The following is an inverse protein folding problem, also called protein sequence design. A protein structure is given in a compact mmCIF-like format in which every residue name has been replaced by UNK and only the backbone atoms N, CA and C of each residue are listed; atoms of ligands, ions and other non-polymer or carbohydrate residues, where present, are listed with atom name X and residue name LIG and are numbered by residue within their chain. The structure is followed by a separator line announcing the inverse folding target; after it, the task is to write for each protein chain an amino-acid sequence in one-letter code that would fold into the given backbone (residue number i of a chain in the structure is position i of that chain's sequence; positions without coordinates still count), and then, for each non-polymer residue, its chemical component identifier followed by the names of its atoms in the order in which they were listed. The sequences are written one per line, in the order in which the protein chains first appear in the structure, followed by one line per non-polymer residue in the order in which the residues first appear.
data_IF_477814460013
#
_entry.id   IF_477814460013
#
_cell.length_a   1.000
_cell.length_b   1.000
_cell.length_c   1.000
_cell.angle_alpha   90.00
_cell.angle_beta   90.00
_cell.angle_gamma   90.00
#
_symmetry.space_group_name_H-M   'P 1'
#
loop_
_entity.id
_entity.type
_entity.pdbx_description
1 polymer ?
#
# COMPACT_ATOMS: atom_id res chain seq x y z
N UNK A 1 16.26 -65.06 -13.73
CA UNK A 1 17.81 -65.15 -13.55
C UNK A 1 18.39 -64.47 -12.72
N UNK A 2 18.56 -64.82 -11.46
CA UNK A 2 19.17 -65.14 -10.24
C UNK A 2 20.05 -63.72 -9.78
N UNK A 3 19.69 -63.31 -8.50
CA UNK A 3 20.21 -64.30 -7.19
C UNK A 3 21.26 -63.78 -6.49
N UNK A 4 21.62 -63.72 -5.35
CA UNK A 4 23.12 -63.61 -4.56
C UNK A 4 22.86 -62.03 -3.87
N UNK A 5 22.55 -62.04 -2.36
CA UNK A 5 22.87 -62.47 -1.62
C UNK A 5 23.98 -61.99 -0.68
N UNK A 6 24.39 -61.54 0.10
CA UNK A 6 25.79 -61.32 0.60
C UNK A 6 25.85 -60.34 2.00
N UNK A 7 25.25 -60.87 3.34
CA UNK A 7 25.74 -60.91 4.53
C UNK A 7 27.22 -60.74 4.74
N UNK A 8 26.92 -59.63 5.53
CA UNK A 8 28.40 -59.69 6.20
C UNK A 8 29.02 -58.27 7.86
N UNK A 9 28.39 -58.80 8.39
CA UNK A 9 28.88 -58.35 9.96
C UNK A 9 30.30 -58.64 10.45
N UNK A 10 30.64 -57.77 11.16
CA UNK A 10 31.65 -58.08 12.18
C UNK A 10 32.48 -56.85 12.27
N UNK A 11 31.97 -55.97 13.90
CA UNK A 11 32.43 -56.28 14.98
C UNK A 11 34.07 -56.05 15.15
N UNK A 12 34.32 -55.46 16.83
CA UNK A 12 35.59 -55.40 17.27
C UNK A 12 36.31 -53.81 17.61
N UNK A 13 35.63 -53.64 18.77
CA UNK A 13 36.06 -53.44 20.42
C UNK A 13 37.32 -53.18 20.08
N UNK A 14 37.52 -52.45 21.13
CA UNK A 14 38.10 -52.17 22.33
C UNK A 14 39.67 -51.10 22.76
N UNK A 15 39.16 -50.56 23.49
CA UNK A 15 40.15 -49.76 24.83
C UNK A 15 41.45 -48.48 24.08
N UNK A 16 41.48 -48.03 25.29
CA UNK A 16 41.58 -47.31 26.23
C UNK A 16 42.26 -45.94 26.38
N UNK A 17 41.28 -45.04 27.27
CA UNK A 17 42.59 -44.96 28.67
C UNK A 17 43.03 -43.58 28.62
N UNK A 18 42.73 -42.74 29.33
CA UNK A 18 43.87 -41.95 29.73
C UNK A 18 43.15 -40.28 30.27
N UNK A 19 42.58 -40.40 31.33
CA UNK A 19 42.24 -39.39 32.27
C UNK A 19 43.45 -38.29 32.54
N UNK A 20 43.17 -36.97 32.40
CA UNK A 20 43.48 -36.10 33.78
C UNK A 20 43.16 -34.45 32.72
N UNK A 21 41.65 -34.12 33.63
CA UNK A 21 42.27 -33.08 34.82
C UNK A 21 42.66 -32.23 34.53
N UNK A 22 42.09 -30.90 34.57
CA UNK A 22 42.26 -29.69 35.24
C UNK A 22 41.54 -28.88 34.15
N UNK A 23 40.62 -28.18 35.23
CA UNK A 23 40.39 -26.95 35.75
C UNK A 23 40.53 -25.77 34.92
N UNK A 24 39.45 -24.85 34.63
CA UNK A 24 39.54 -23.35 34.24
C UNK A 24 37.99 -23.28 33.73
N UNK A 25 37.36 -22.65 34.91
CA UNK A 25 36.13 -21.65 34.31
C UNK A 25 36.58 -20.47 33.47
N UNK A 26 36.27 -20.12 32.78
CA UNK A 26 36.19 -18.71 32.03
C UNK A 26 34.74 -19.19 31.40
N UNK A 27 33.87 -18.77 31.97
CA UNK A 27 32.43 -18.12 31.80
C UNK A 27 32.11 -16.91 31.23
N UNK A 28 32.82 -16.62 29.92
CA UNK A 28 32.26 -15.61 29.37
C UNK A 28 31.23 -15.62 28.55
N UNK A 29 29.87 -15.47 29.15
CA UNK A 29 28.77 -14.75 28.53
C UNK A 29 29.17 -13.99 27.34
N UNK A 30 29.57 -14.11 26.17
CA UNK A 30 29.69 -13.83 25.15
C UNK A 30 28.20 -13.22 24.54
N UNK A 31 27.57 -12.18 25.05
CA UNK A 31 26.46 -11.10 25.22
C UNK A 31 26.59 -11.37 23.72
N UNK A 32 25.63 -11.86 22.48
CA UNK A 32 25.40 -11.60 20.91
C UNK A 32 25.20 -9.96 21.15
N UNK A 33 26.14 -8.78 20.43
CA UNK A 33 25.98 -7.81 20.81
C UNK A 33 25.06 -8.10 18.93
N UNK A 34 23.73 -7.68 19.29
CA UNK A 34 23.51 -7.29 17.89
C UNK A 34 24.08 -5.94 17.44
N UNK A 35 24.86 -6.22 15.99
CA UNK A 35 25.71 -4.90 15.07
C UNK A 35 23.68 -4.15 15.27
N UNK A 36 23.73 -3.12 16.10
CA UNK A 36 22.55 -2.34 15.07
C UNK A 36 23.16 -2.05 14.24
N UNK A 37 21.85 -1.92 13.92
CA UNK A 37 21.61 -1.87 12.08
C UNK A 37 21.89 -0.25 12.34
N UNK A 38 22.76 0.77 11.67
CA UNK A 38 23.20 1.84 11.31
C UNK A 38 22.20 2.29 10.63
N UNK A 39 20.54 2.41 11.11
CA UNK A 39 19.73 3.18 10.18
C UNK A 39 20.72 4.31 9.46
N UNK A 40 20.01 4.49 8.39
CA UNK A 40 20.98 5.16 7.85
C UNK A 40 20.34 6.79 8.02
N UNK A 41 21.70 7.46 8.68
CA UNK A 41 22.01 9.00 9.01
C UNK A 41 21.22 9.76 8.14
N UNK A 42 20.22 10.22 7.01
CA UNK A 42 19.42 10.93 6.61
C UNK A 42 19.75 12.34 7.21
N UNK A 43 19.38 13.53 6.54
CA UNK A 43 19.58 14.77 7.23
C UNK A 43 18.74 14.36 8.50
N UNK A 44 18.48 14.64 9.65
CA UNK A 44 17.77 15.04 10.57
C UNK A 44 16.82 16.46 10.22
N UNK A 45 16.33 16.92 8.98
CA UNK A 45 15.68 17.81 9.21
C UNK A 45 14.96 17.74 10.61
N UNK A 46 15.21 19.06 11.53
CA UNK A 46 14.55 19.89 13.09
C UNK A 46 12.94 19.87 12.73
N UNK A 47 12.48 18.94 13.83
CA UNK A 47 11.07 18.72 14.06
C UNK A 47 10.23 20.20 13.35
N UNK A 48 10.71 21.19 13.99
CA UNK A 48 9.89 22.65 14.00
C UNK A 48 10.22 22.85 12.25
N UNK A 49 10.83 22.76 11.39
CA UNK A 49 11.37 22.74 9.97
C UNK A 49 9.95 21.93 9.16
N UNK A 50 10.15 20.82 9.80
CA UNK A 50 9.24 19.55 9.08
C UNK A 50 7.77 19.99 9.21
N UNK A 51 7.33 20.56 10.16
CA UNK A 51 6.14 20.83 11.00
C UNK A 51 6.03 22.45 10.13
N UNK A 52 6.23 22.94 9.87
CA UNK A 52 6.64 24.71 8.71
C UNK A 52 6.50 23.98 7.75
N UNK A 53 7.10 23.06 7.17
CA UNK A 53 6.89 22.59 5.45
C UNK A 53 5.65 21.93 5.76
N UNK A 54 4.90 21.05 6.23
CA UNK A 54 3.81 20.17 6.53
C UNK A 54 2.27 21.50 6.44
N UNK A 55 2.69 22.81 7.27
CA UNK A 55 1.54 23.68 7.72
C UNK A 55 1.71 24.41 6.29
N UNK A 56 3.13 24.62 5.63
CA UNK A 56 2.95 25.62 4.41
C UNK A 56 2.49 24.84 3.15
N UNK A 57 2.73 23.70 3.02
CA UNK A 57 2.30 22.50 2.01
C UNK A 57 0.78 21.94 2.33
N UNK A 58 0.30 22.02 2.98
CA UNK A 58 -1.31 21.90 3.71
C UNK A 58 -1.60 22.97 3.42
N UNK A 59 -1.20 24.25 3.70
CA UNK A 59 -2.01 25.93 2.93
C UNK A 59 -1.93 25.55 1.44
N UNK A 60 -0.88 25.32 1.04
CA UNK A 60 -0.51 25.72 -0.33
C UNK A 60 -1.90 24.57 -1.23
N UNK A 61 -1.61 22.94 -0.88
CA UNK A 61 -2.77 22.72 -1.19
C UNK A 61 -4.12 23.00 -1.19
N UNK A 62 -4.56 23.29 0.16
CA UNK A 62 -5.98 24.26 0.56
C UNK A 62 -6.21 24.96 -0.53
N UNK A 63 -5.02 25.96 -0.79
CA UNK A 63 -5.88 27.13 -2.18
C UNK A 63 -5.51 26.74 -3.54
N UNK A 64 -4.93 25.74 -3.58
CA UNK A 64 -5.16 24.79 -5.16
C UNK A 64 -6.31 24.15 -5.21
N UNK A 65 -6.50 23.56 -4.09
CA UNK A 65 -7.63 22.89 -4.35
C UNK A 65 -8.98 23.62 -4.55
N UNK A 66 -9.05 24.79 -3.78
CA UNK A 66 -9.83 25.89 -4.15
C UNK A 66 -10.29 26.41 -5.41
N UNK A 67 -8.95 26.55 -5.84
CA UNK A 67 -9.01 26.91 -7.33
C UNK A 67 -9.18 25.95 -8.30
N UNK A 68 -9.05 24.71 -8.03
CA UNK A 68 -9.55 23.31 -8.99
C UNK A 68 -10.79 23.60 -9.05
N UNK A 69 -11.36 23.30 -7.83
CA UNK A 69 -12.89 23.21 -7.35
C UNK A 69 -13.69 24.53 -8.03
N UNK A 70 -13.14 25.57 -8.32
CA UNK A 70 -13.84 26.74 -8.65
C UNK A 70 -13.87 26.52 -10.31
N UNK A 71 -12.81 26.24 -10.97
CA UNK A 71 -12.79 26.10 -12.10
C UNK A 71 -13.42 24.89 -12.72
N UNK A 72 -13.40 23.84 -11.80
CA UNK A 72 -14.30 22.28 -12.55
C UNK A 72 -15.66 22.76 -12.45
N UNK A 73 -16.37 22.98 -11.49
CA UNK A 73 -17.80 23.21 -11.23
C UNK A 73 -18.30 24.30 -12.71
N UNK A 74 -17.74 25.18 -12.91
CA UNK A 74 -18.12 25.57 -14.38
C UNK A 74 -18.14 24.97 -15.88
N UNK A 75 -16.72 24.04 -15.28
CA UNK A 75 -16.49 23.28 -16.88
C UNK A 75 -17.05 22.24 -17.10
N UNK A 76 -17.42 21.46 -15.87
CA UNK A 76 -18.76 20.30 -15.93
C UNK A 76 -20.10 20.40 -16.31
N UNK A 77 -20.75 22.19 -15.83
CA UNK A 77 -21.46 22.46 -16.90
C UNK A 77 -21.32 22.79 -18.17
N UNK A 78 -20.99 23.18 -18.34
CA UNK A 78 -20.67 23.43 -19.85
C UNK A 78 -20.25 22.57 -20.80
N UNK A 79 -19.66 21.12 -19.94
CA UNK A 79 -19.60 19.70 -20.84
C UNK A 79 -20.65 19.23 -20.85
N UNK A 80 -21.68 19.23 -19.82
CA UNK A 80 -22.50 18.54 -19.70
C UNK A 80 -22.44 17.07 -18.96
N UNK A 81 -21.34 17.26 -18.32
CA UNK A 81 -21.02 15.96 -17.46
C UNK A 81 -21.10 15.46 -16.03
N UNK A 82 -21.53 14.66 -15.38
CA UNK A 82 -22.27 14.32 -14.21
C UNK A 82 -21.07 14.86 -13.02
N UNK A 83 -21.68 15.04 -11.94
CA UNK A 83 -21.03 15.82 -10.86
C UNK A 83 -20.10 14.29 -10.40
N UNK A 84 -20.90 13.31 -10.33
CA UNK A 84 -20.63 11.76 -10.05
C UNK A 84 -19.08 11.54 -10.74
N UNK A 85 -19.00 11.74 -12.33
CA UNK A 85 -18.40 11.46 -13.08
C UNK A 85 -16.62 12.61 -13.31
N UNK A 86 -17.03 13.38 -12.68
CA UNK A 86 -16.09 14.37 -12.28
C UNK A 86 -15.30 14.24 -10.63
N UNK A 87 -15.65 14.02 -10.08
CA UNK A 87 -15.43 13.60 -8.68
C UNK A 87 -14.80 12.10 -8.90
N UNK A 88 -15.57 11.14 -9.55
CA UNK A 88 -15.25 9.41 -9.18
C UNK A 88 -13.66 9.23 -10.49
N UNK A 89 -13.74 10.25 -11.41
CA UNK A 89 -12.60 10.45 -12.83
C UNK A 89 -11.79 11.30 -12.89
N UNK A 90 -12.22 12.86 -12.31
CA UNK A 90 -11.50 13.44 -12.79
C UNK A 90 -10.62 14.09 -11.51
N UNK A 91 -11.22 14.27 -10.36
CA UNK A 91 -10.92 14.64 -9.02
C UNK A 91 -10.21 13.53 -8.21
N UNK A 92 -10.52 12.42 -8.72
CA UNK A 92 -10.13 11.34 -7.82
C UNK A 92 -8.58 10.81 -8.81
N UNK A 93 -8.38 11.52 -10.02
CA UNK A 93 -7.10 10.72 -10.46
C UNK A 93 -6.07 11.97 -10.79
N UNK A 94 -6.56 13.42 -10.61
CA UNK A 94 -6.06 14.92 -9.99
C UNK A 94 -5.61 14.41 -8.78
N UNK A 95 -6.53 14.21 -7.16
CA UNK A 95 -6.08 14.52 -5.99
C UNK A 95 -5.08 12.83 -5.69
N UNK A 96 -4.83 12.00 -6.15
CA UNK A 96 -4.18 10.88 -6.36
C UNK A 96 -2.81 11.24 -7.53
N UNK A 97 -2.55 12.18 -8.24
CA UNK A 97 -1.46 12.42 -8.97
C UNK A 97 -0.08 12.08 -8.78
N UNK A 98 0.37 11.85 -7.69
CA UNK A 98 1.28 11.59 -7.39
C UNK A 98 1.58 10.19 -7.03
N UNK A 99 0.51 9.70 -6.56
CA UNK A 99 0.47 7.86 -6.30
C UNK A 99 0.65 7.11 -7.63
N UNK A 100 -0.03 7.84 -8.38
CA UNK A 100 -0.09 7.36 -9.50
C UNK A 100 0.95 7.40 -10.28
N UNK A 101 1.69 8.60 -10.60
CA UNK A 101 2.72 8.45 -11.33
C UNK A 101 3.99 8.12 -10.59
N UNK A 102 4.03 7.85 -9.49
CA UNK A 102 4.93 6.90 -8.56
C UNK A 102 4.32 5.31 -8.97
N UNK A 103 3.40 5.05 -8.57
CA UNK A 103 2.92 4.00 -9.15
C UNK A 103 3.20 3.22 -10.18
N UNK A 104 2.96 3.76 -11.46
CA UNK A 104 3.64 3.79 -12.56
C UNK A 104 5.23 3.79 -13.28
N UNK A 105 5.70 4.61 -12.43
CA UNK A 105 7.44 4.84 -12.70
C UNK A 105 7.80 3.45 -12.21
N UNK A 106 7.35 3.30 -10.61
CA UNK A 106 7.69 1.69 -10.33
C UNK A 106 7.41 0.50 -11.06
N UNK A 107 6.46 0.23 -11.45
CA UNK A 107 5.92 -0.76 -12.07
C UNK A 107 6.38 -0.96 -13.40
N UNK A 108 7.47 0.22 -14.11
CA UNK A 108 7.65 0.52 -15.22
C UNK A 108 9.07 -0.10 -14.85
N UNK A 109 9.48 0.25 -13.86
CA UNK A 109 11.14 -0.60 -13.22
C UNK A 109 11.09 -1.78 -12.51
N UNK A 110 10.18 -2.42 -13.05
CA UNK A 110 9.63 -3.80 -12.50
C UNK A 110 9.69 -4.38 -11.11
N UNK A 111 9.20 -2.87 -10.72
CA UNK A 111 8.80 -3.14 -8.64
C UNK A 111 7.53 -3.37 -8.59
N UNK A 112 6.47 -4.28 -9.33
CA UNK A 112 5.55 -4.16 -9.09
C UNK A 112 4.83 -4.31 -7.16
N UNK A 113 5.61 -5.13 -6.34
CA UNK A 113 5.52 -5.18 -5.30
C UNK A 113 5.35 -4.04 -4.64
N UNK A 114 6.15 -2.60 -4.76
CA UNK A 114 6.49 -1.74 -4.58
C UNK A 114 5.11 -0.72 -4.98
N UNK A 115 4.85 -0.55 -6.30
CA UNK A 115 3.99 -0.24 -6.71
C UNK A 115 2.27 -0.64 -6.51
N UNK A 116 2.30 -1.89 -5.92
CA UNK A 116 1.09 -2.21 -5.15
C UNK A 116 0.93 -1.98 -4.21
N UNK A 117 1.94 -1.76 -2.76
CA UNK A 117 1.95 -1.19 -2.02
C UNK A 117 1.84 0.24 -1.40
N UNK A 118 2.15 1.24 -2.33
CA UNK A 118 1.73 2.41 -2.70
C UNK A 118 0.41 2.36 -2.97
N UNK A 119 -0.36 1.60 -3.57
CA UNK A 119 -1.68 1.77 -3.91
C UNK A 119 -2.57 1.20 -2.97
N UNK A 120 -2.10 0.15 -2.24
CA UNK A 120 -2.66 -0.50 -0.80
C UNK A 120 -2.71 0.80 0.21
N UNK A 121 -1.49 1.96 0.13
CA UNK A 121 -1.41 1.94 1.72
C UNK A 121 -2.52 3.57 1.33
N UNK A 122 -2.37 4.04 -0.05
CA UNK A 122 -3.05 5.53 -0.45
C UNK A 122 -4.67 5.39 -0.08
N UNK A 123 -4.90 3.48 -0.40
CA UNK A 123 -7.06 3.35 -0.38
C UNK A 123 -7.32 3.62 1.13
N UNK A 124 -5.77 2.30 1.94
CA UNK A 124 -6.20 2.75 3.25
C UNK A 124 -6.26 3.95 4.20
N UNK A 125 -5.12 4.97 3.57
CA UNK A 125 -4.86 6.22 4.78
C UNK A 125 -6.12 6.77 4.35
N UNK A 126 -6.95 7.14 3.13
CA UNK A 126 -8.21 7.38 2.60
C UNK A 126 -9.01 7.08 3.37
N UNK A 127 -9.32 5.44 3.03
CA UNK A 127 -10.75 5.02 4.06
C UNK A 127 -10.83 5.06 5.33
N UNK A 128 -8.89 4.95 6.07
CA UNK A 128 -9.04 4.60 7.88
C UNK A 128 -8.89 5.98 8.35
N UNK A 129 -8.53 6.89 7.92
CA UNK A 129 -7.58 8.31 7.90
C UNK A 129 -8.99 9.39 7.72
N UNK A 130 -8.92 9.49 6.47
CA UNK A 130 -9.32 10.88 5.59
C UNK A 130 -11.18 10.90 5.84
N UNK A 131 -11.71 9.69 5.56
CA UNK A 131 -12.76 10.20 5.59
C UNK A 131 -13.61 10.04 7.64
N UNK A 132 -12.76 9.52 7.78
CA UNK A 132 -13.24 9.73 9.08
C UNK A 132 -13.41 11.05 9.40
N UNK A 133 -12.29 11.55 9.59
CA UNK A 133 -11.67 13.16 9.59
C UNK A 133 -12.57 14.15 9.10
N UNK A 134 -12.97 13.74 7.71
CA UNK A 134 -14.23 14.62 7.07
C UNK A 134 -15.27 14.54 7.92
N UNK A 135 -16.00 13.82 8.43
CA UNK A 135 -17.00 13.48 9.31
C UNK A 135 -17.12 13.85 10.25
N UNK A 136 -15.60 14.18 11.29
CA UNK A 136 -15.70 14.91 12.53
C UNK A 136 -15.15 16.17 12.17
N UNK A 137 -14.90 16.96 10.79
CA UNK A 137 -14.87 18.28 10.52
C UNK A 137 -16.31 18.60 10.12
N UNK A 138 -16.59 17.83 9.49
CA UNK A 138 -18.34 18.33 9.15
C UNK A 138 -19.25 18.90 10.53
N UNK A 139 -18.87 18.12 11.63
CA UNK A 139 -19.61 17.87 12.71
C UNK A 139 -18.92 19.36 13.47
N UNK A 140 -17.46 19.83 13.34
CA UNK A 140 -16.77 21.20 13.70
C UNK A 140 -17.62 22.49 13.37
N UNK A 141 -17.73 22.31 11.92
CA UNK A 141 -18.60 23.36 11.09
C UNK A 141 -19.78 23.40 10.76
N UNK A 142 -20.84 22.20 11.37
CA UNK A 142 -21.92 22.74 11.47
C UNK A 142 -22.75 22.53 10.13
N UNK A 143 -21.63 22.11 9.42
CA UNK A 143 -22.54 21.51 7.82
C UNK A 143 -22.64 20.35 8.02
N UNK A 144 -23.86 19.58 7.67
CA UNK A 144 -24.01 17.89 7.22
C UNK A 144 -23.33 17.19 6.11
N UNK A 145 -22.11 16.97 6.14
CA UNK A 145 -21.72 15.88 4.51
C UNK A 145 -22.48 14.76 5.42
N UNK A 146 -23.50 14.43 4.47
CA UNK A 146 -24.50 12.94 3.96
C UNK A 146 -23.19 12.44 3.02
N UNK A 147 -22.91 11.48 3.70
CA UNK A 147 -22.12 10.16 2.52
C UNK A 147 -23.12 9.47 2.03
N UNK A 148 -23.98 10.25 1.61
CA UNK A 148 -25.45 8.90 0.83
C UNK A 148 -24.94 8.35 -0.61
N UNK A 149 -24.32 7.08 -0.74
CA UNK A 149 -23.88 6.88 -1.70
C UNK A 149 -25.61 6.34 -2.54
N UNK A 150 -25.91 6.49 -3.61
CA UNK A 150 -26.76 5.62 -4.69
C UNK A 150 -26.60 4.12 -3.85
N UNK A 151 -27.39 3.24 -4.19
CA UNK A 151 -27.03 2.20 -3.77
C UNK A 151 -25.67 1.24 -5.00
N UNK A 152 -26.33 1.70 -6.46
CA UNK A 152 -25.31 1.48 -7.60
C UNK A 152 -23.62 1.69 -7.16
N UNK A 153 -23.58 2.75 -6.85
CA UNK A 153 -22.24 2.89 -6.02
C UNK A 153 -21.97 2.14 -4.80
N UNK A 154 -22.85 1.46 -3.90
CA UNK A 154 -22.32 0.73 -3.12
C UNK A 154 -21.90 -0.68 -3.72
N UNK A 155 -22.60 -0.90 -4.90
CA UNK A 155 -22.50 -2.14 -5.78
C UNK A 155 -21.26 -2.24 -6.30
N UNK A 156 -20.96 -1.24 -7.12
CA UNK A 156 -19.48 -0.67 -7.70
C UNK A 156 -18.37 -1.02 -7.05
N UNK A 157 -18.66 -0.50 -5.50
CA UNK A 157 -17.36 -0.09 -4.63
C UNK A 157 -17.16 -1.94 -3.77
N UNK A 158 -18.43 -2.63 -3.91
CA UNK A 158 -18.41 -3.65 -3.47
C UNK A 158 -17.57 -4.94 -4.78
N UNK A 159 -17.55 -4.57 -5.60
CA UNK A 159 -17.34 -5.26 -6.85
C UNK A 159 -15.79 -4.71 -6.85
N UNK A 160 -15.34 -3.72 -6.72
CA UNK A 160 -13.95 -3.15 -7.16
C UNK A 160 -13.37 -3.59 -6.00
N UNK A 161 -13.47 -3.86 -4.91
CA UNK A 161 -12.97 -4.22 -3.86
C UNK A 161 -12.89 -5.81 -3.69
N UNK A 162 -13.56 -6.27 -4.09
CA UNK A 162 -13.62 -8.41 -4.63
C UNK A 162 -12.72 -8.35 -5.48
N UNK A 163 -12.68 -7.27 -6.77
CA UNK A 163 -11.93 -7.63 -8.20
C UNK A 163 -10.58 -7.11 -7.12
N UNK A 164 -10.35 -6.26 -7.15
CA UNK A 164 -8.88 -5.46 -6.07
C UNK A 164 -7.81 -6.98 -4.59
N UNK A 165 -9.41 -7.53 -4.05
CA UNK A 165 -8.62 -8.49 -3.14
C UNK A 165 -8.45 -9.57 -3.89
N UNK A 166 -9.10 -10.03 -4.87
CA UNK A 166 -8.68 -11.55 -6.01
C UNK A 166 -7.61 -11.29 -7.14
N UNK A 167 -7.06 -10.07 -7.04
CA UNK A 167 -6.08 -9.55 -8.43
C UNK A 167 -4.71 -9.79 -7.15
N UNK A 168 -4.80 -9.08 -6.09
CA UNK A 168 -3.44 -9.21 -4.93
C UNK A 168 -3.56 -10.25 -3.80
N UNK A 169 -4.50 -10.89 -4.21
CA UNK A 169 -4.71 -12.09 -2.92
C UNK A 169 -3.23 -13.58 -3.04
N UNK A 170 -3.13 -13.88 -4.31
CA UNK A 170 -2.03 -15.03 -4.60
C UNK A 170 -0.75 -14.17 -5.00
N UNK A 171 -0.46 -12.60 -4.55
CA UNK A 171 1.33 -12.09 -4.30
C UNK A 171 1.43 -11.77 -5.67
N UNK A 172 1.19 -12.55 -6.82
CA UNK A 172 1.44 -12.54 -8.25
C UNK A 172 0.58 -11.23 -8.84
N UNK A 173 0.94 -10.70 -9.84
CA UNK A 173 0.29 -9.80 -10.98
C UNK A 173 0.73 -10.28 -12.62
N UNK A 174 -0.65 -11.01 -12.75
CA UNK A 174 -0.62 -11.03 -14.02
C UNK A 174 -1.27 -9.98 -14.93
N UNK A 175 -0.51 -9.72 -16.00
CA UNK A 175 -1.24 -8.83 -17.14
C UNK A 175 -2.80 -8.66 -17.24
N UNK A 176 -3.35 -9.86 -17.24
CA UNK A 176 -4.89 -10.07 -17.33
C UNK A 176 -5.87 -9.27 -16.63
N UNK A 177 -4.94 -9.30 -15.31
CA UNK A 177 -5.43 -9.04 -14.00
C UNK A 177 -5.90 -7.22 -14.17
N UNK A 178 -4.59 -6.93 -14.54
CA UNK A 178 -4.69 -5.43 -14.92
C UNK A 178 -5.35 -4.70 -15.93
N UNK A 179 -5.73 -5.82 -16.56
CA UNK A 179 -6.61 -5.48 -17.83
C UNK A 179 -7.73 -5.83 -17.67
N UNK A 180 -7.96 -6.56 -16.54
CA UNK A 180 -9.88 -6.55 -15.71
C UNK A 180 -10.10 -5.67 -15.10
N UNK A 181 -9.09 -4.81 -13.94
CA UNK A 181 -9.18 -3.77 -13.51
C UNK A 181 -9.23 -2.52 -14.29
N UNK A 182 -8.34 -2.67 -15.69
CA UNK A 182 -8.40 -1.38 -16.49
C UNK A 182 -10.12 -1.39 -16.80
N UNK A 183 -10.80 -2.44 -17.33
CA UNK A 183 -11.95 -2.45 -17.92
C UNK A 183 -12.98 -2.03 -17.33
N UNK A 184 -13.00 -3.12 -15.65
CA UNK A 184 -13.72 -2.47 -14.69
C UNK A 184 -13.83 -0.59 -14.31
N UNK A 185 -11.99 -0.26 -14.24
CA UNK A 185 -12.28 1.18 -14.47
C UNK A 185 -13.17 2.13 -15.34
N UNK A 186 -12.90 1.75 -16.43
CA UNK A 186 -13.84 2.16 -17.63
C UNK A 186 -15.04 2.37 -17.75
N UNK A 187 -15.90 0.78 -17.11
CA UNK A 187 -17.04 0.41 -16.90
C UNK A 187 -18.05 1.64 -15.85
N UNK A 188 -16.95 1.86 -14.74
CA UNK A 188 -17.78 2.51 -14.01
C UNK A 188 -17.58 3.85 -13.97
N UNK A 189 -16.40 4.54 -14.54
CA UNK A 189 -16.20 5.75 -15.25
C UNK A 189 -17.68 6.64 -16.56
N UNK A 190 -17.55 5.44 -17.57
CA UNK A 190 -18.65 5.32 -17.99
C UNK A 190 -20.11 5.45 -17.64
N UNK A 191 -20.54 4.30 -16.78
CA UNK A 191 -22.05 4.47 -15.82
C UNK A 191 -22.01 5.95 -15.22
N UNK A 192 -21.03 6.18 -14.84
CA UNK A 192 -21.11 8.04 -13.58
C UNK A 192 -21.43 8.98 -14.54
N UNK A 193 -20.77 8.48 -16.13
CA UNK A 193 -20.74 9.81 -16.95
C UNK A 193 -22.60 9.86 -17.66
N UNK A 194 -23.39 9.21 -17.39
CA UNK A 194 -24.63 8.95 -18.20
C UNK A 194 -25.33 8.96 -16.82
N UNK A 195 -25.54 9.07 -15.86
CA UNK A 195 -26.55 9.58 -14.32
C UNK A 195 -26.38 10.63 -14.15
#
# INVERSE_FOLDING_TARGET
GDAGSGLGAAAGSVKGGGERSSSGADRRSGADAHPGEDAPSGPRLALWLILVLLFAGGGASAFVSDWFVNGLVPTIAQLHVSQAFAGLVIVAIAGNAVENVAGIALAWKRRSDLAISIVKNSVAQIAAFLFPLLVLISFALKTTLTFSLAPVYIGALLLTTLALAQVTGDGEAAEFEGWALIALYVILGTLTLYE
#
